data_IF_464969870800
#
_entry.id   IF_464969870800
#
_cell.length_a   1.000
_cell.length_b   1.000
_cell.length_c   1.000
_cell.angle_alpha   90.00
_cell.angle_beta   90.00
_cell.angle_gamma   90.00
#
_symmetry.space_group_name_H-M   'P 1'
#
loop_
_entity.id
_entity.type
_entity.pdbx_description
1 polymer ?
#
# COMPACT_ATOMS: atom_id res chain seq x y z
N UNK A 1 -11.64 -0.96 -8.80
CA UNK A 1 -10.81 -1.91 -9.56
C UNK A 1 -11.79 -3.01 -10.11
N UNK A 2 -11.62 -3.84 -10.75
CA UNK A 2 -12.47 -4.88 -11.39
C UNK A 2 -11.50 -5.84 -11.84
N UNK A 3 -12.07 -7.28 -11.07
CA UNK A 3 -11.88 -8.43 -11.10
C UNK A 3 -12.15 -9.33 -11.05
N UNK A 4 -11.53 -10.81 -10.14
CA UNK A 4 -12.36 -11.95 -9.77
C UNK A 4 -12.69 -11.97 -8.91
N UNK A 5 -12.96 -12.80 -7.93
CA UNK A 5 -13.20 -12.70 -6.24
C UNK A 5 -12.29 -14.75 -6.22
N UNK A 6 -11.81 -14.46 -5.10
CA UNK A 6 -11.17 -15.77 -4.78
C UNK A 6 -11.73 -16.48 -3.43
N UNK A 7 -12.25 -17.70 -3.53
CA UNK A 7 -12.27 -18.58 -2.28
C UNK A 7 -11.14 -19.79 -1.99
N UNK A 8 -9.96 -18.89 -1.73
CA UNK A 8 -9.20 -19.93 -0.97
C UNK A 8 -8.26 -21.37 -2.41
N UNK A 9 -7.67 -22.27 -1.61
CA UNK A 9 -7.84 -22.93 -2.90
C UNK A 9 -8.36 -24.90 -2.94
N UNK A 10 -7.57 -25.04 -4.11
CA UNK A 10 -8.52 -26.42 -4.06
C UNK A 10 -7.42 -27.47 -3.60
N UNK A 11 -8.10 -28.07 -2.55
CA UNK A 11 -7.23 -29.05 -1.46
C UNK A 11 -6.96 -30.49 -2.34
N UNK A 12 -8.12 -30.78 -2.89
CA UNK A 12 -7.87 -32.20 -3.69
C UNK A 12 -8.82 -32.00 -5.19
N UNK A 13 -8.65 -33.21 -6.09
CA UNK A 13 -9.32 -33.18 -7.40
C UNK A 13 -11.18 -33.41 -7.07
N UNK A 14 -11.42 -33.86 -6.05
CA UNK A 14 -12.95 -34.01 -5.91
C UNK A 14 -13.57 -32.31 -5.74
N UNK A 15 -12.50 -31.52 -4.86
CA UNK A 15 -13.03 -30.13 -5.06
C UNK A 15 -13.63 -29.27 -6.09
N UNK A 16 -12.41 -29.74 -7.25
CA UNK A 16 -12.36 -29.31 -8.36
C UNK A 16 -13.53 -29.71 -9.42
N UNK A 17 -13.57 -30.82 -9.36
CA UNK A 17 -14.72 -31.67 -10.07
C UNK A 17 -16.13 -31.54 -9.63
N UNK A 18 -16.44 -30.84 -8.42
CA UNK A 18 -17.81 -30.62 -8.22
C UNK A 18 -17.53 -28.35 -8.07
N UNK A 19 -16.65 -28.40 -8.15
CA UNK A 19 -16.23 -26.67 -8.67
C UNK A 19 -17.35 -26.69 -10.40
N UNK A 20 -17.69 -25.14 -10.57
CA UNK A 20 -17.54 -24.35 -11.77
C UNK A 20 -16.22 -24.46 -12.86
N UNK A 21 -15.82 -24.91 -13.86
CA UNK A 21 -14.79 -25.17 -14.30
C UNK A 21 -14.26 -23.79 -14.58
N UNK A 22 -12.77 -23.70 -13.89
CA UNK A 22 -12.01 -22.36 -14.70
C UNK A 22 -11.18 -22.55 -16.00
N UNK A 23 -10.31 -23.52 -16.08
CA UNK A 23 -9.76 -23.88 -17.53
C UNK A 23 -9.18 -25.77 -17.03
N UNK A 24 -9.16 -26.07 -18.54
CA UNK A 24 -8.70 -27.34 -18.51
C UNK A 24 -7.64 -27.58 -17.70
N UNK A 25 -6.23 -27.51 -17.13
CA UNK A 25 -5.56 -27.56 -16.63
C UNK A 25 -5.32 -27.07 -15.38
N UNK A 26 -6.36 -27.04 -14.53
CA UNK A 26 -6.79 -26.72 -12.89
C UNK A 26 -6.58 -27.96 -12.17
N UNK A 27 -5.66 -28.17 -11.43
CA UNK A 27 -4.97 -29.32 -10.54
C UNK A 27 -4.91 -28.74 -8.65
N UNK A 28 -5.01 -29.38 -8.12
CA UNK A 28 -4.93 -29.63 -6.29
C UNK A 28 -4.07 -27.99 -6.54
N UNK A 29 -3.63 -27.26 -5.30
CA UNK A 29 -2.95 -26.31 -5.17
C UNK A 29 -3.19 -25.27 -5.91
N UNK A 30 -4.07 -24.87 -6.97
CA UNK A 30 -4.61 -23.63 -7.86
C UNK A 30 -5.56 -22.80 -7.06
N UNK A 31 -5.65 -21.60 -7.27
CA UNK A 31 -6.53 -20.86 -6.62
C UNK A 31 -8.04 -20.92 -6.78
N UNK A 32 -8.80 -21.02 -6.26
CA UNK A 32 -10.09 -21.32 -6.98
C UNK A 32 -11.03 -19.93 -6.43
N UNK A 33 -11.55 -19.74 -7.92
CA UNK A 33 -12.35 -18.62 -8.55
C UNK A 33 -14.07 -18.51 -8.35
N UNK A 34 -14.59 -17.82 -7.65
CA UNK A 34 -16.34 -17.56 -7.57
C UNK A 34 -16.72 -18.00 -8.70
N UNK A 35 -17.69 -18.36 -9.11
CA UNK A 35 -18.88 -18.25 -10.32
C UNK A 35 -19.85 -17.15 -9.84
N UNK A 36 -19.52 -16.12 -9.70
CA UNK A 36 -20.84 -15.07 -9.28
C UNK A 36 -21.70 -15.26 -10.38
N UNK A 37 -21.71 -15.43 -11.39
CA UNK A 37 -23.64 -15.71 -12.24
C UNK A 37 -24.22 -16.89 -12.11
N UNK A 38 -23.10 -18.01 -11.52
CA UNK A 38 -23.67 -19.20 -11.20
C UNK A 38 -24.03 -20.56 -12.79
N UNK A 39 -23.47 -20.02 -13.29
CA UNK A 39 -23.00 -20.51 -15.17
C UNK A 39 -22.85 -21.97 -15.48
N UNK A 40 -21.78 -22.21 -14.33
CA UNK A 40 -20.72 -23.20 -14.13
C UNK A 40 -20.00 -23.07 -14.76
N UNK A 41 -19.18 -21.88 -15.28
CA UNK A 41 -17.86 -21.91 -16.34
C UNK A 41 -17.30 -20.40 -15.45
N UNK A 42 -16.11 -20.11 -15.00
CA UNK A 42 -15.45 -19.15 -14.81
C UNK A 42 -15.07 -18.29 -15.68
N UNK A 43 -15.58 -17.55 -16.03
CA UNK A 43 -15.35 -16.54 -17.27
C UNK A 43 -14.86 -14.85 -17.00
N UNK A 44 -14.99 -14.42 -17.93
CA UNK A 44 -14.86 -12.35 -17.75
C UNK A 44 -16.63 -12.16 -17.14
N UNK A 45 -17.17 -13.01 -17.66
CA UNK A 45 -18.73 -12.72 -16.71
C UNK A 45 -19.15 -12.35 -14.95
N UNK A 46 -17.61 -13.27 -14.63
CA UNK A 46 -17.54 -13.79 -13.19
C UNK A 46 -16.61 -12.47 -12.50
N UNK A 47 -16.41 -11.36 -13.01
CA UNK A 47 -15.57 -10.12 -12.85
C UNK A 47 -16.85 -9.28 -11.90
N UNK A 48 -16.19 -9.09 -10.73
CA UNK A 48 -16.84 -7.67 -10.25
C UNK A 48 -16.10 -6.34 -9.33
N UNK A 49 -16.55 -5.69 -8.99
CA UNK A 49 -16.13 -4.57 -8.39
C UNK A 49 -15.05 -5.61 -7.08
N UNK A 50 -13.87 -5.35 -7.45
CA UNK A 50 -12.73 -6.11 -6.18
C UNK A 50 -12.52 -5.33 -5.22
N UNK A 51 -12.31 -3.91 -5.43
CA UNK A 51 -11.88 -2.67 -4.42
C UNK A 51 -12.41 -1.32 -5.25
N UNK A 52 -11.60 -0.26 -4.38
CA UNK A 52 -12.20 1.34 -4.78
C UNK A 52 -10.91 1.57 -4.09
N UNK A 53 -9.91 2.55 -5.42
CA UNK A 53 -8.67 3.17 -5.05
C UNK A 53 -8.87 4.52 -4.56
N UNK A 54 -10.13 5.26 -4.15
CA UNK A 54 -10.67 6.65 -3.60
C UNK A 54 -10.47 6.58 -2.28
N UNK A 55 -10.24 7.39 -1.68
CA UNK A 55 -10.98 7.19 -0.25
C UNK A 55 -11.91 7.84 0.04
N UNK A 56 -12.66 6.83 1.66
CA UNK A 56 -13.99 7.80 1.75
C UNK A 56 -13.74 8.93 2.53
N UNK A 57 -11.92 9.53 3.00
CA UNK A 57 -12.25 10.43 4.07
C UNK A 57 -10.37 10.81 3.78
N UNK A 58 -9.94 12.25 3.52
CA UNK A 58 -9.11 12.30 3.63
C UNK A 58 -8.85 13.91 5.05
N UNK A 59 -7.86 13.59 5.60
CA UNK A 59 -8.10 13.94 7.24
C UNK A 59 -6.50 14.82 6.91
N UNK A 60 -6.43 16.34 6.91
CA UNK A 60 -5.47 17.02 6.83
C UNK A 60 -5.51 17.52 8.63
N UNK A 61 -4.63 17.67 9.11
CA UNK A 61 -4.46 18.27 10.50
C UNK A 61 -3.46 19.21 11.10
N UNK A 62 -3.04 20.05 11.23
CA UNK A 62 -2.27 21.39 11.55
C UNK A 62 -2.15 21.61 13.34
N UNK A 63 -1.21 21.51 13.80
CA UNK A 63 -0.66 22.08 15.29
C UNK A 63 0.38 22.69 14.80
N UNK A 64 -0.19 24.27 15.75
CA UNK A 64 0.95 25.13 15.75
C UNK A 64 0.83 25.52 17.16
N UNK A 65 1.75 25.40 17.86
CA UNK A 65 2.13 25.79 19.63
C UNK A 65 3.77 26.62 19.49
N UNK A 66 3.13 27.92 20.06
CA UNK A 66 4.21 28.52 20.65
C UNK A 66 4.52 28.63 22.11
N UNK A 67 5.41 28.56 22.64
CA UNK A 67 5.96 28.84 23.99
C UNK A 67 7.22 29.72 24.47
N UNK A 68 7.11 31.01 24.71
CA UNK A 68 8.40 31.92 25.26
C UNK A 68 9.10 31.98 23.58
N UNK A 69 10.16 31.32 23.22
CA UNK A 69 11.05 31.55 22.08
C UNK A 69 10.83 29.98 21.94
N UNK A 70 10.26 29.60 21.85
CA UNK A 70 10.22 28.11 21.18
C UNK A 70 8.60 28.09 20.22
N UNK A 71 8.84 27.21 19.35
CA UNK A 71 8.12 27.09 18.27
C UNK A 71 8.10 25.58 17.60
N UNK A 72 6.86 25.06 17.88
CA UNK A 72 6.50 23.69 17.22
C UNK A 72 4.98 23.94 16.35
N UNK A 73 5.68 23.22 15.13
CA UNK A 73 4.59 22.75 14.01
C UNK A 73 4.39 21.44 13.47
N UNK A 74 3.09 20.57 13.51
CA UNK A 74 3.09 19.48 13.03
C UNK A 74 2.06 19.60 11.93
N UNK A 75 2.40 18.83 11.37
CA UNK A 75 1.28 18.66 9.96
C UNK A 75 1.04 17.46 10.03
N UNK A 76 -0.34 16.53 10.21
CA UNK A 76 -0.31 14.87 9.72
C UNK A 76 -1.72 15.16 8.55
N UNK A 77 -1.60 14.20 7.99
CA UNK A 77 -2.48 13.48 7.17
C UNK A 77 -2.66 12.14 7.11
N UNK A 78 -4.10 11.55 6.75
CA UNK A 78 -4.59 10.51 6.82
C UNK A 78 -5.75 10.51 5.46
N UNK A 79 -5.05 9.04 4.95
CA UNK A 79 -6.38 8.82 3.71
C UNK A 79 -7.04 7.17 4.44
N UNK A 80 -8.41 7.32 4.37
CA UNK A 80 -8.97 5.74 4.60
C UNK A 80 -10.09 5.47 3.77
N UNK A 81 -10.08 4.11 3.89
CA UNK A 81 -11.12 3.53 2.91
C UNK A 81 -10.74 3.63 1.40
N UNK A 82 -9.22 3.89 1.00
CA UNK A 82 -9.10 3.50 -0.20
C UNK A 82 -8.23 1.98 0.02
N UNK A 83 -8.15 1.72 -1.15
CA UNK A 83 -7.79 0.01 -1.95
C UNK A 83 -6.63 0.52 -2.55
N UNK A 84 -5.84 -0.60 -2.30
CA UNK A 84 -4.30 -0.29 -3.04
C UNK A 84 -4.28 -2.40 -3.97
N UNK A 85 -4.21 -2.04 -5.19
CA UNK A 85 -3.83 -2.89 -6.12
C UNK A 85 -2.40 -3.41 -6.00
N UNK A 86 -1.95 -4.77 -5.73
CA UNK A 86 -0.40 -4.99 -5.66
C UNK A 86 0.49 -5.57 -6.73
N UNK A 87 0.38 -4.99 -8.17
CA UNK A 87 0.74 -5.16 -9.40
C UNK A 87 1.92 -5.73 -9.47
N UNK A 88 2.83 -5.18 -8.74
CA UNK A 88 3.98 -5.15 -8.59
C UNK A 88 4.27 -7.21 -8.56
N UNK A 89 3.06 -7.93 -7.68
CA UNK A 89 3.33 -9.47 -7.23
C UNK A 89 3.11 -10.19 -8.51
N UNK A 90 1.82 -9.51 -8.98
CA UNK A 90 1.60 -10.08 -10.10
C UNK A 90 2.35 -11.05 -11.06
N UNK A 91 3.46 -10.52 -11.97
CA UNK A 91 3.83 -11.10 -13.17
C UNK A 91 5.34 -11.64 -12.56
N UNK A 92 5.44 -11.98 -11.76
CA UNK A 92 6.91 -12.60 -11.24
C UNK A 92 6.70 -14.22 -11.93
N UNK A 93 6.84 -14.70 -12.92
CA UNK A 93 6.79 -15.91 -13.23
C UNK A 93 7.94 -16.63 -13.66
N UNK A 94 9.12 -15.65 -13.71
CA UNK A 94 10.49 -16.34 -14.06
C UNK A 94 12.11 -15.77 -13.19
N UNK A 95 11.35 -14.94 -12.13
CA UNK A 95 12.34 -14.35 -11.48
C UNK A 95 11.99 -15.27 -10.39
N UNK A 96 13.08 -14.02 -9.20
CA UNK A 96 13.05 -14.54 -7.62
C UNK A 96 11.77 -14.02 -7.28
N UNK A 97 11.06 -14.81 -6.37
CA UNK A 97 9.37 -14.68 -5.98
C UNK A 97 9.85 -14.31 -4.28
N UNK A 98 8.55 -13.62 -4.24
CA UNK A 98 8.49 -12.56 -2.07
C UNK A 98 8.76 -13.95 -1.75
N UNK A 99 9.06 -13.72 -0.01
CA UNK A 99 8.83 -14.52 1.05
C UNK A 99 7.88 -15.29 1.43
N UNK A 100 6.59 -14.96 0.94
CA UNK A 100 5.43 -15.30 1.29
C UNK A 100 5.27 -16.73 0.64
N UNK A 101 5.56 -16.72 -0.89
CA UNK A 101 5.84 -17.91 -1.72
C UNK A 101 6.63 -19.35 -0.86
N UNK A 102 7.22 -18.64 0.37
CA UNK A 102 7.85 -20.26 1.20
C UNK A 102 6.31 -20.92 1.85
N UNK A 103 5.25 -20.10 1.96
CA UNK A 103 3.99 -20.19 2.27
C UNK A 103 3.09 -21.62 1.72
N UNK A 104 3.41 -21.11 0.36
CA UNK A 104 2.63 -21.86 -1.01
C UNK A 104 2.36 -23.45 -0.25
N UNK A 105 1.44 -23.79 -0.98
CA UNK A 105 1.05 -24.88 -1.24
C UNK A 105 1.64 -26.09 -1.70
N UNK A 106 1.84 -27.28 -0.84
CA UNK A 106 3.21 -28.44 -1.61
C UNK A 106 2.23 -30.23 -1.61
N UNK A 107 0.75 -29.56 -0.62
CA UNK A 107 0.03 -30.91 -0.75
C UNK A 107 -1.02 -30.19 0.14
N UNK A 108 -2.18 -31.58 0.07
CA UNK A 108 -3.57 -31.19 1.02
C UNK A 108 -3.01 -30.51 2.29
N UNK A 109 -3.95 -29.54 2.88
CA UNK A 109 -4.17 -28.51 4.07
C UNK A 109 -2.20 -28.08 4.26
N UNK A 110 -1.62 -28.03 3.47
CA UNK A 110 -0.04 -27.19 3.60
C UNK A 110 -0.59 -25.42 3.38
N UNK A 111 -1.19 -25.15 2.38
CA UNK A 111 -1.85 -23.56 2.60
C UNK A 111 -3.05 -23.66 1.90
N UNK A 112 -3.61 -22.43 2.32
CA UNK A 112 -5.34 -22.45 1.93
C UNK A 112 -5.27 -20.76 1.38
N UNK A 113 -4.09 -19.87 0.65
CA UNK A 113 -3.93 -18.60 0.44
C UNK A 113 -2.62 -18.67 -0.32
N UNK A 114 -1.51 -19.32 -0.41
CA UNK A 114 -0.65 -19.21 -1.05
C UNK A 114 -0.50 -20.45 -2.43
N UNK A 115 -0.91 -20.32 -3.51
CA UNK A 115 -1.01 -21.38 -4.60
C UNK A 115 0.76 -22.38 -4.63
N UNK A 116 0.41 -22.93 -5.36
CA UNK A 116 1.16 -24.08 -5.67
C UNK A 116 2.04 -23.37 -6.80
N UNK A 117 3.21 -23.48 -6.46
CA UNK A 117 4.28 -22.70 -7.43
C UNK A 117 4.75 -23.76 -9.15
N UNK A 118 4.26 -23.38 -10.19
CA UNK A 118 4.30 -23.95 -11.42
C UNK A 118 5.05 -23.16 -12.57
N UNK A 119 5.91 -23.92 -13.56
CA UNK A 119 6.47 -23.04 -14.55
C UNK A 119 5.20 -22.57 -15.27
N UNK A 120 4.08 -23.32 -15.58
CA UNK A 120 3.31 -22.86 -16.47
C UNK A 120 1.63 -22.49 -15.92
N UNK A 121 1.40 -21.87 -15.54
CA UNK A 121 0.21 -20.91 -14.98
C UNK A 121 -0.86 -21.42 -15.48
N UNK A 122 -1.48 -23.23 -15.58
CA UNK A 122 -2.59 -23.93 -16.61
C UNK A 122 -3.61 -23.31 -16.31
N UNK A 123 -3.90 -22.75 -15.00
CA UNK A 123 -5.21 -22.11 -13.83
C UNK A 123 -5.09 -20.93 -14.22
N UNK A 124 -4.23 -20.09 -14.27
CA UNK A 124 -4.35 -18.56 -14.56
C UNK A 124 -4.31 -17.90 -13.49
N UNK A 125 -3.58 -18.43 -12.75
CA UNK A 125 -3.84 -17.78 -10.97
C UNK A 125 -3.27 -16.52 -11.06
N UNK A 126 -2.42 -15.67 -11.57
CA UNK A 126 -2.02 -14.90 -12.03
C UNK A 126 -2.97 -13.64 -12.70
N UNK A 127 -4.67 -14.01 -12.32
CA UNK A 127 -5.48 -13.18 -13.24
C UNK A 127 -5.62 -11.51 -12.50
N UNK A 128 -6.46 -10.76 -12.79
CA UNK A 128 -6.55 -9.99 -11.60
C UNK A 128 -7.50 -10.55 -10.39
N UNK A 129 -7.54 -10.51 -9.31
CA UNK A 129 -8.42 -10.92 -8.23
C UNK A 129 -8.27 -10.23 -7.03
N UNK A 130 -9.32 -10.23 -6.16
CA UNK A 130 -8.79 -9.76 -5.10
C UNK A 130 -7.72 -10.56 -4.22
N UNK A 131 -7.21 -11.20 -3.90
CA UNK A 131 -6.08 -11.64 -3.76
C UNK A 131 -4.70 -10.73 -3.66
N UNK A 132 -4.92 -9.47 -4.94
CA UNK A 132 -3.97 -8.33 -4.86
C UNK A 132 -4.26 -7.29 -4.22
N UNK A 133 -5.48 -6.96 -3.59
CA UNK A 133 -6.01 -5.91 -3.35
C UNK A 133 -5.83 -5.73 -1.32
N UNK A 134 -5.00 -4.56 -1.00
CA UNK A 134 -5.64 -4.49 0.33
C UNK A 134 -5.34 -2.95 0.57
N UNK A 135 -6.41 -2.87 2.06
CA UNK A 135 -6.47 -1.82 2.69
C UNK A 135 -5.00 -0.79 2.84
N UNK A 136 -5.60 0.46 1.96
CA UNK A 136 -4.46 1.25 1.27
C UNK A 136 -4.36 2.66 2.39
N UNK A 137 -5.34 2.55 3.69
CA UNK A 137 -5.36 3.51 4.71
C UNK A 137 -4.04 3.77 5.49
N UNK A 138 -3.68 5.08 5.63
CA UNK A 138 -2.99 5.40 6.25
C UNK A 138 -3.17 6.52 7.36
N UNK A 139 -2.34 6.90 7.90
CA UNK A 139 -1.92 8.18 8.62
C UNK A 139 -0.28 8.33 8.81
N UNK A 140 -0.09 9.52 8.60
CA UNK A 140 1.50 9.96 8.43
C UNK A 140 1.34 11.58 9.10
N UNK A 141 2.87 11.93 9.66
CA UNK A 141 3.04 12.80 9.96
C UNK A 141 4.03 13.32 9.18
N UNK A 142 3.16 14.27 7.87
CA UNK A 142 4.26 14.69 7.36
C UNK A 142 5.15 15.34 7.35
N UNK A 143 4.81 16.71 8.67
CA UNK A 143 5.84 17.31 8.99
C UNK A 143 6.02 17.66 10.50
N UNK A 144 7.10 17.48 10.87
CA UNK A 144 7.50 18.12 12.35
C UNK A 144 8.40 19.21 12.47
N UNK A 145 8.23 20.63 12.90
CA UNK A 145 9.12 21.81 12.99
C UNK A 145 9.13 21.89 14.21
N UNK A 146 10.43 22.15 14.63
CA UNK A 146 10.86 22.66 16.27
C UNK A 146 11.28 23.79 15.68
N UNK A 147 11.34 25.10 16.49
CA UNK A 147 12.21 26.05 16.05
C UNK A 147 12.16 26.75 17.42
N UNK A 148 13.42 27.42 17.64
CA UNK A 148 13.88 28.13 18.21
C UNK A 148 14.26 29.63 18.19
N UNK A 149 13.70 30.80 18.70
CA UNK A 149 14.12 32.29 18.36
C UNK A 149 14.83 32.85 19.46
N UNK A 150 16.24 33.04 19.07
CA UNK A 150 17.25 34.01 19.95
C UNK A 150 16.77 35.32 20.54
N UNK A 151 17.25 35.23 21.69
CA UNK A 151 16.50 36.99 22.25
C UNK A 151 17.40 38.09 21.63
N UNK A 152 16.65 39.13 21.51
CA UNK A 152 17.23 40.37 21.13
C UNK A 152 18.66 40.53 21.55
N UNK A 153 18.20 40.55 22.57
CA UNK A 153 19.89 40.64 23.70
C UNK A 153 21.16 40.01 22.87
N UNK A 154 21.51 38.86 22.56
CA UNK A 154 22.22 38.21 21.38
C UNK A 154 22.02 38.95 20.27
N UNK A 155 20.86 38.48 19.44
CA UNK A 155 20.95 39.14 18.11
C UNK A 155 21.55 40.89 17.69
N UNK A 156 21.24 41.63 18.84
CA UNK A 156 21.80 42.80 18.32
C UNK A 156 23.36 43.03 18.62
N UNK A 157 23.87 41.76 19.52
CA UNK A 157 25.48 41.79 19.58
C UNK A 157 26.10 41.21 18.47
N UNK A 158 25.51 40.15 17.35
CA UNK A 158 25.36 39.99 16.36
C UNK A 158 25.20 40.66 14.95
N UNK A 159 24.29 41.55 15.31
CA UNK A 159 24.35 43.17 14.48
C UNK A 159 23.20 42.08 13.42
N UNK A 160 21.99 41.45 14.02
CA UNK A 160 21.03 41.01 13.38
C UNK A 160 19.48 42.09 13.79
N UNK A 161 18.67 41.84 13.58
CA UNK A 161 17.42 42.48 14.11
C UNK A 161 16.69 40.65 14.68
N UNK A 162 16.75 39.53 14.00
CA UNK A 162 16.04 38.54 14.12
C UNK A 162 16.94 37.16 13.44
N UNK A 163 17.17 36.53 14.61
CA UNK A 163 17.58 34.77 14.64
C UNK A 163 16.73 33.80 14.63
N UNK A 164 16.32 32.78 13.79
CA UNK A 164 15.44 31.86 14.71
C UNK A 164 16.29 30.52 13.85
N UNK A 165 16.44 29.52 14.90
CA UNK A 165 17.50 28.66 14.15
C UNK A 165 15.91 27.18 14.02
N UNK A 166 15.87 26.52 13.98
CA UNK A 166 14.76 25.17 13.78
C UNK A 166 15.40 23.84 13.45
N UNK A 167 14.51 22.92 13.36
CA UNK A 167 14.63 21.61 13.09
C UNK A 167 13.92 21.31 12.59
N UNK A 168 13.75 20.18 11.21
CA UNK A 168 12.55 19.68 10.52
C UNK A 168 12.82 18.17 10.16
N UNK A 169 11.84 17.16 10.65
CA UNK A 169 11.53 15.73 10.28
C UNK A 169 10.31 16.07 9.09
N UNK A 170 10.86 15.87 8.17
CA UNK A 170 9.67 15.15 7.17
C UNK A 170 9.37 13.45 6.61
N UNK A 171 8.11 13.13 6.80
CA UNK A 171 7.63 12.05 6.90
C UNK A 171 8.06 11.29 8.04
N UNK A 172 7.67 11.95 9.23
CA UNK A 172 8.05 11.48 10.21
C UNK A 172 7.99 9.88 10.53
N UNK A 173 6.72 9.56 10.18
CA UNK A 173 6.05 8.19 11.32
C UNK A 173 4.69 8.10 9.58
N UNK A 174 4.75 6.93 9.63
CA UNK A 174 3.74 6.76 8.80
C UNK A 174 3.03 5.09 9.69
N UNK A 175 1.78 5.25 9.80
CA UNK A 175 0.92 4.26 10.56
C UNK A 175 -0.12 3.58 9.28
N UNK A 176 0.15 2.66 9.15
CA UNK A 176 -1.04 1.68 7.80
C UNK A 176 -0.41 0.21 8.02
N UNK A 177 -1.92 -0.84 7.51
CA UNK A 177 -1.67 -1.93 7.79
C UNK A 177 -0.90 -2.62 6.29
N UNK A 178 -1.16 -1.72 5.37
CA UNK A 178 -0.61 -2.21 3.76
C UNK A 178 1.16 -2.53 3.75
N UNK A 179 1.14 -3.73 3.20
CA UNK A 179 2.20 -4.56 3.19
C UNK A 179 3.45 -4.32 1.90
N UNK A 180 3.19 -3.80 1.79
CA UNK A 180 4.03 -2.91 0.10
C UNK A 180 5.07 -1.96 0.97
N UNK A 181 5.70 -1.15 -0.08
CA UNK A 181 6.91 0.08 1.01
C UNK A 181 6.13 1.31 1.32
N UNK A 182 5.06 1.82 0.27
CA UNK A 182 4.46 3.10 0.93
C UNK A 182 3.31 3.00 0.72
N UNK A 183 2.27 3.41 1.10
CA UNK A 183 0.80 3.25 0.72
C UNK A 183 0.13 4.91 0.27
N UNK A 184 0.98 5.56 0.30
CA UNK A 184 0.87 7.33 -0.78
C UNK A 184 1.44 6.99 -1.94
N UNK A 185 0.40 6.08 -2.98
CA UNK A 185 0.57 5.86 -4.47
C UNK A 185 0.84 6.55 -5.01
N UNK A 186 1.56 7.25 -5.50
CA UNK A 186 0.99 8.42 -6.95
C UNK A 186 1.78 7.89 -8.16
N UNK A 187 1.28 7.45 -8.86
CA UNK A 187 1.73 6.67 -10.48
C UNK A 187 1.08 7.34 -11.56
N UNK A 188 1.24 8.23 -11.71
CA UNK A 188 1.22 8.96 -12.98
C UNK A 188 -0.01 8.74 -14.02
N UNK A 189 -1.08 9.70 -13.65
CA UNK A 189 -2.33 9.31 -14.74
C UNK A 189 -3.38 9.05 -13.51
N UNK A 190 -4.91 9.23 -14.03
CA UNK A 190 -5.96 8.79 -13.30
C UNK A 190 -6.07 7.75 -13.52
N UNK A 191 -5.83 7.28 -14.00
CA UNK A 191 -6.23 5.72 -14.95
C UNK A 191 -5.44 4.29 -14.07
N UNK A 192 -4.36 4.92 -13.49
CA UNK A 192 -3.16 4.36 -12.64
C UNK A 192 -3.77 4.71 -11.12
N UNK A 193 -4.04 5.50 -10.17
CA UNK A 193 -4.74 5.35 -9.03
C UNK A 193 -4.76 4.19 -8.24
N UNK A 194 -4.20 4.00 -7.27
CA UNK A 194 -3.98 3.14 -6.26
C UNK A 194 -3.56 1.93 -7.08
N UNK A 195 -2.87 1.65 -7.89
CA UNK A 195 -1.81 0.27 -8.82
C UNK A 195 -0.34 0.54 -8.12
N UNK A 196 0.01 -0.04 -7.22
CA UNK A 196 1.19 0.08 -7.08
C UNK A 196 2.47 -1.31 -8.17
N UNK A 197 3.17 -0.59 -8.49
CA UNK A 197 4.00 -1.21 -9.72
C UNK A 197 5.27 -1.67 -8.71
N UNK A 198 5.86 -1.57 -7.72
CA UNK A 198 6.54 -1.16 -6.64
C UNK A 198 7.07 -0.05 -6.59
N UNK A 199 6.56 0.91 -6.16
CA UNK A 199 6.59 2.24 -5.87
C UNK A 199 7.51 2.79 -4.97
N UNK A 200 8.88 3.59 -5.72
CA UNK A 200 10.39 4.08 -4.36
C UNK A 200 9.07 4.61 -3.24
N UNK A 201 9.28 4.18 -1.47
CA UNK A 201 8.60 5.09 -0.53
C UNK A 201 8.82 5.81 -0.70
N UNK A 202 8.13 6.98 0.04
CA UNK A 202 8.95 8.56 0.29
C UNK A 202 10.04 8.55 1.41
N UNK A 203 10.62 9.32 1.29
CA UNK A 203 12.44 9.26 2.10
C UNK A 203 11.70 10.24 3.23
N UNK A 204 12.46 9.44 4.49
CA UNK A 204 12.29 10.31 5.87
C UNK A 204 13.62 11.68 5.70
N UNK A 205 13.46 12.86 5.74
CA UNK A 205 13.95 13.72 5.64
C UNK A 205 14.45 14.87 6.62
N UNK A 206 15.73 14.70 7.37
CA UNK A 206 15.95 15.74 8.46
C UNK A 206 16.51 16.72 7.79
N UNK A 207 16.43 18.08 7.90
CA UNK A 207 16.58 19.58 8.08
C UNK A 207 16.97 20.14 9.25
N UNK A 208 18.02 20.96 9.05
CA UNK A 208 18.28 22.30 10.29
C UNK A 208 18.18 23.76 8.97
N UNK A 209 17.80 24.34 9.83
CA UNK A 209 17.69 25.93 8.84
C UNK A 209 18.23 27.09 10.15
N UNK A 210 18.48 27.98 9.75
CA UNK A 210 18.71 29.11 10.07
C UNK A 210 18.15 30.12 9.48
N UNK A 211 16.99 30.49 9.94
CA UNK A 211 16.50 32.28 9.33
C UNK A 211 17.00 33.49 10.04
N UNK A 212 17.48 34.13 9.43
CA UNK A 212 17.97 35.57 9.87
C UNK A 212 17.73 37.15 9.27
N UNK A 213 17.24 37.61 9.57
CA UNK A 213 16.62 38.91 9.03
C UNK A 213 17.96 40.29 9.57
N UNK A 214 17.68 40.86 8.41
CA UNK A 214 18.85 41.75 8.78
C UNK A 214 17.90 43.36 8.54
#
# INVERSE_FOLDING_TARGET
>A
FFGYVTDGIFQSQEEIDNHATQNTGTSPGDIRFVDINSDGIINDSDRTQIGDPFPDYTIGWNLNLAYNAFDLSIFTYASVGNDIYRAYERNLNYTNRFASTLARWTGPGTSFDEPRVTFVDSNNNNRASDRYIEDGSYLRIKNIQFGYQFPKSLTDVWGFNEVRAYFQVKNALTLTDYSGYDPEISVGGVLNTGIDYGTYPQPRIWSMGVNIKF
#
